data_IF_527712960998
#
_entry.id   IF_527712960998
#
_cell.length_a   1.000
_cell.length_b   1.000
_cell.length_c   1.000
_cell.angle_alpha   90.00
_cell.angle_beta   90.00
_cell.angle_gamma   90.00
#
_symmetry.space_group_name_H-M   'P 1'
#
loop_
_entity.id
_entity.type
_entity.pdbx_description
1 polymer ?
#
# COMPACT_ATOMS: atom_id res chain seq x y z
N UNK A 1 -51.33 6.93 47.33
CA UNK A 1 -50.72 8.99 46.45
C UNK A 1 -49.29 9.27 46.92
N UNK A 2 -48.07 8.38 45.86
CA UNK A 2 -46.91 9.15 45.69
C UNK A 2 -46.46 8.08 45.27
N UNK A 3 -45.66 9.05 44.05
CA UNK A 3 -45.22 8.94 42.71
C UNK A 3 -44.13 7.84 42.54
N UNK A 4 -44.21 6.51 41.65
CA UNK A 4 -42.55 6.67 40.77
C UNK A 4 -41.95 7.04 40.17
N UNK A 5 -40.94 8.19 40.48
CA UNK A 5 -40.03 8.58 39.67
C UNK A 5 -39.42 7.10 39.02
N UNK A 6 -39.85 7.31 37.40
CA UNK A 6 -39.28 6.18 36.50
C UNK A 6 -37.97 6.97 35.97
N UNK A 7 -36.69 6.25 35.71
CA UNK A 7 -35.46 6.88 35.31
C UNK A 7 -34.50 6.05 35.17
N UNK A 8 -34.77 4.76 34.19
CA UNK A 8 -33.37 3.98 34.21
C UNK A 8 -33.12 3.67 32.56
N UNK A 9 -33.61 4.74 31.84
CA UNK A 9 -33.87 4.45 30.19
C UNK A 9 -32.50 5.58 29.51
N UNK A 10 -32.14 5.87 29.88
CA UNK A 10 -30.96 7.06 29.14
C UNK A 10 -29.69 6.72 29.02
N UNK A 11 -28.86 5.56 29.73
CA UNK A 11 -27.42 5.27 29.37
C UNK A 11 -27.33 4.22 28.36
N UNK A 12 -28.19 3.12 28.02
CA UNK A 12 -27.95 2.46 26.87
C UNK A 12 -28.25 3.35 25.22
N UNK A 13 -29.39 4.05 25.43
CA UNK A 13 -29.71 4.94 24.34
C UNK A 13 -28.70 5.90 23.70
N UNK A 14 -27.98 6.38 24.84
CA UNK A 14 -26.57 7.01 24.25
C UNK A 14 -25.62 6.91 23.62
N UNK A 15 -25.34 5.40 24.58
CA UNK A 15 -24.12 4.75 23.84
C UNK A 15 -24.67 4.12 22.15
N UNK A 16 -25.60 4.18 22.13
CA UNK A 16 -25.97 3.49 21.11
C UNK A 16 -25.85 4.32 19.72
N UNK A 17 -26.34 5.72 19.82
CA UNK A 17 -26.49 7.01 19.56
C UNK A 17 -25.08 7.62 19.17
N UNK A 18 -24.26 7.52 20.22
CA UNK A 18 -22.82 7.78 20.19
C UNK A 18 -21.93 6.99 19.03
N UNK A 19 -22.24 5.57 18.66
CA UNK A 19 -21.67 4.77 18.31
C UNK A 19 -22.00 4.37 16.91
N UNK A 20 -23.63 4.90 16.66
CA UNK A 20 -24.19 5.36 15.28
C UNK A 20 -23.93 6.56 14.72
N UNK A 21 -23.40 7.67 14.95
CA UNK A 21 -22.39 8.88 15.24
C UNK A 21 -21.20 8.94 14.93
N UNK A 22 -20.63 7.53 15.41
CA UNK A 22 -18.95 7.47 15.26
C UNK A 22 -18.82 6.57 13.53
N UNK A 23 -19.73 5.68 13.99
CA UNK A 23 -19.79 5.04 12.51
C UNK A 23 -20.14 5.39 11.41
N UNK A 24 -20.87 6.28 11.42
CA UNK A 24 -21.34 7.31 10.48
C UNK A 24 -20.44 8.03 9.72
N UNK A 25 -19.79 8.89 11.37
CA UNK A 25 -18.08 9.92 11.28
C UNK A 25 -17.34 9.07 9.90
N UNK A 26 -16.67 7.75 10.76
CA UNK A 26 -15.85 6.74 9.70
C UNK A 26 -16.26 6.56 8.84
N UNK A 27 -17.57 6.23 7.94
CA UNK A 27 -18.06 6.32 6.59
C UNK A 27 -17.83 7.56 5.78
N UNK A 28 -18.21 8.62 5.91
CA UNK A 28 -18.14 9.98 5.79
C UNK A 28 -16.48 9.92 5.46
N UNK A 29 -15.68 10.11 6.31
CA UNK A 29 -14.44 10.31 6.22
C UNK A 29 -13.81 9.17 5.43
N UNK A 30 -13.85 7.82 5.36
CA UNK A 30 -13.26 6.72 4.70
C UNK A 30 -14.00 6.98 2.84
N UNK A 31 -15.24 7.34 2.74
CA UNK A 31 -15.57 7.92 1.58
C UNK A 31 -14.75 9.04 0.89
N UNK A 32 -14.20 10.31 1.66
CA UNK A 32 -13.82 11.12 1.05
C UNK A 32 -12.20 10.46 0.90
N UNK A 33 -12.11 9.69 1.54
CA UNK A 33 -10.24 9.43 1.53
C UNK A 33 -10.26 8.81 0.17
N UNK A 34 -11.36 7.87 0.00
CA UNK A 34 -11.67 6.95 -1.07
C UNK A 34 -11.68 7.68 -2.82
N UNK A 35 -12.52 8.89 -2.50
CA UNK A 35 -12.57 9.80 -3.35
C UNK A 35 -11.52 10.95 -3.88
N UNK A 36 -10.27 11.33 -2.74
CA UNK A 36 -9.23 11.69 -2.74
C UNK A 36 -8.12 10.55 -3.35
N UNK A 37 -8.14 9.19 -3.40
CA UNK A 37 -7.76 8.63 -3.68
C UNK A 37 -7.91 8.07 -5.39
N UNK A 38 -8.94 8.09 -5.60
CA UNK A 38 -9.52 7.62 -7.05
C UNK A 38 -9.43 8.83 -7.97
N UNK A 39 -9.11 10.12 -7.54
CA UNK A 39 -9.55 11.25 -8.22
C UNK A 39 -7.26 11.18 -8.80
N UNK A 40 -6.71 10.48 -7.85
CA UNK A 40 -5.57 10.61 -8.43
C UNK A 40 -5.04 9.86 -9.06
N UNK A 41 -5.90 8.48 -9.58
CA UNK A 41 -6.33 7.08 -10.14
C UNK A 41 -5.22 6.02 -9.27
N UNK A 42 -5.66 6.02 -8.02
CA UNK A 42 -5.63 4.99 -7.48
C UNK A 42 -6.87 4.52 -6.86
N UNK A 43 -6.47 3.52 -6.37
CA UNK A 43 -7.94 2.72 -5.61
C UNK A 43 -7.75 1.85 -4.31
N UNK A 44 -8.54 1.93 -3.00
CA UNK A 44 -8.70 1.52 -1.71
C UNK A 44 -8.19 0.78 -1.48
N UNK A 45 -8.45 -0.51 -2.67
CA UNK A 45 -8.07 -1.51 -2.47
C UNK A 45 -7.95 -2.28 -3.47
N UNK A 46 -6.87 -3.56 -4.02
CA UNK A 46 -6.31 -3.39 -5.25
C UNK A 46 -7.43 -4.78 -6.04
N UNK A 47 -7.78 -4.90 -6.98
CA UNK A 47 -8.83 -5.41 -8.01
C UNK A 47 -8.12 -7.10 -7.65
N UNK A 48 -6.79 -6.78 -7.84
CA UNK A 48 -6.23 -8.51 -8.19
C UNK A 48 -5.07 -8.62 -7.01
N UNK A 49 -4.99 -9.41 -6.54
CA UNK A 49 -4.11 -9.92 -5.14
C UNK A 49 -2.65 -10.55 -5.66
N UNK A 50 -3.41 -11.37 -6.58
CA UNK A 50 -2.60 -12.37 -6.99
C UNK A 50 -2.15 -12.83 -8.24
N UNK A 51 -1.27 -13.72 -9.00
CA UNK A 51 -0.67 -13.43 -10.57
C UNK A 51 0.20 -12.65 -10.84
N UNK A 52 0.29 -12.04 -12.32
CA UNK A 52 1.53 -10.96 -12.09
C UNK A 52 1.28 -10.10 -12.99
N UNK A 53 1.83 -8.95 -12.29
CA UNK A 53 2.17 -8.10 -13.33
C UNK A 53 3.23 -7.42 -14.56
N UNK A 54 2.92 -7.05 -15.41
CA UNK A 54 3.25 -6.77 -16.25
C UNK A 54 3.77 -5.37 -16.29
N UNK A 55 5.12 -4.75 -16.24
CA UNK A 55 5.80 -4.01 -15.77
C UNK A 55 7.00 -3.14 -16.68
N UNK A 56 6.89 -2.18 -17.52
CA UNK A 56 8.17 -1.94 -18.23
C UNK A 56 8.94 -0.90 -16.96
N UNK A 57 10.08 -1.57 -17.25
CA UNK A 57 10.96 -0.92 -16.47
C UNK A 57 12.01 -0.52 -17.39
N UNK A 58 12.67 1.24 -17.55
CA UNK A 58 13.19 1.95 -18.10
C UNK A 58 13.30 0.90 -19.84
N UNK A 59 12.32 0.64 -20.10
CA UNK A 59 12.49 -0.30 -21.54
C UNK A 59 12.08 -1.20 -21.60
N UNK A 60 12.40 -2.27 -20.59
CA UNK A 60 12.54 -3.71 -20.14
C UNK A 60 11.05 -4.19 -19.46
N UNK A 61 10.46 -5.10 -20.22
CA UNK A 61 9.13 -5.57 -19.53
C UNK A 61 9.41 -6.58 -18.49
N UNK A 62 9.02 -6.75 -17.38
CA UNK A 62 9.32 -7.36 -15.90
C UNK A 62 8.00 -8.01 -15.85
N UNK A 63 7.65 -9.48 -15.26
CA UNK A 63 6.94 -9.50 -14.63
C UNK A 63 6.68 -9.51 -13.15
N UNK A 64 6.03 -9.36 -12.30
CA UNK A 64 5.79 -8.50 -11.04
C UNK A 64 4.75 -9.11 -10.08
N UNK A 65 5.25 -10.08 -9.00
CA UNK A 65 4.68 -11.39 -8.51
C UNK A 65 3.58 -10.35 -7.94
N UNK A 66 1.89 -9.71 -7.60
CA UNK A 66 1.30 -9.12 -7.15
C UNK A 66 1.08 -9.55 -5.52
N UNK A 67 1.26 -10.86 -5.06
CA UNK A 67 1.74 -11.20 -3.40
C UNK A 67 2.82 -11.18 -3.37
N UNK A 68 4.21 -10.76 -3.98
CA UNK A 68 5.20 -10.24 -3.47
C UNK A 68 4.85 -9.21 -2.74
N UNK A 69 4.67 -8.09 -3.65
CA UNK A 69 4.14 -6.47 -3.12
C UNK A 69 2.85 -6.60 -2.22
N UNK A 70 2.06 -7.46 -1.66
CA UNK A 70 1.13 -7.72 -0.46
C UNK A 70 1.79 -8.15 0.92
N UNK A 71 3.03 -8.61 0.59
CA UNK A 71 3.66 -9.25 1.89
C UNK A 71 3.81 -8.32 3.43
N UNK A 72 3.51 -8.65 4.37
CA UNK A 72 3.52 -7.66 5.36
C UNK A 72 4.89 -6.20 5.16
N UNK A 73 6.26 -7.14 4.73
CA UNK A 73 7.34 -6.12 4.97
C UNK A 73 7.09 -5.50 3.41
N UNK A 74 6.64 -5.57 2.82
CA UNK A 74 6.08 -4.82 1.66
C UNK A 74 5.21 -4.35 1.11
N UNK A 75 3.96 -3.94 1.85
CA UNK A 75 2.66 -3.76 1.66
C UNK A 75 2.58 -2.59 1.62
N UNK A 76 3.66 -1.85 2.28
CA UNK A 76 4.20 -0.34 2.54
C UNK A 76 4.88 0.44 2.46
N UNK A 77 5.64 -0.35 1.44
CA UNK A 77 6.86 0.34 0.65
C UNK A 77 6.27 0.97 -0.59
N UNK A 78 7.02 2.33 -1.06
CA UNK A 78 6.07 3.50 -1.91
C UNK A 78 6.15 2.06 -3.21
N UNK A 79 7.07 1.34 -3.71
CA UNK A 79 6.44 0.54 -4.71
C UNK A 79 5.37 -0.42 -4.97
N UNK A 80 4.85 -0.78 -3.96
CA UNK A 80 3.63 -1.90 -3.42
C UNK A 80 2.63 -0.49 -3.64
N UNK A 81 3.03 0.13 -2.86
CA UNK A 81 1.73 1.47 -3.23
C UNK A 81 1.10 1.56 -4.26
N UNK A 82 2.56 2.50 -4.83
CA UNK A 82 2.45 2.64 -6.28
C UNK A 82 1.95 1.70 -7.30
N UNK A 83 2.45 0.28 -7.27
CA UNK A 83 2.09 -0.80 -8.12
C UNK A 83 0.80 -1.47 -8.36
N UNK A 84 0.32 -0.85 -6.64
CA UNK A 84 -1.17 -2.43 -6.26
C UNK A 84 -2.26 -1.16 -6.14
N UNK A 85 -1.70 -0.16 -5.94
CA UNK A 85 -2.67 0.88 -5.78
C UNK A 85 -2.80 2.25 -6.64
N UNK A 86 -2.09 2.61 -7.42
CA UNK A 86 -1.87 3.51 -7.88
C UNK A 86 -1.86 3.00 -9.46
N UNK A 87 -1.24 1.78 -9.91
CA UNK A 87 -1.27 1.33 -11.45
C UNK A 87 -1.81 2.17 -12.49
N UNK A 88 -3.20 2.46 -12.15
CA UNK A 88 -4.44 2.83 -13.07
C UNK A 88 -3.84 4.85 -13.49
N UNK A 89 -3.18 5.32 -12.80
CA UNK A 89 -2.73 6.84 -12.95
C UNK A 89 -1.22 6.76 -13.53
N UNK A 90 -0.27 5.54 -13.57
CA UNK A 90 0.88 5.32 -14.46
C UNK A 90 0.42 5.51 -16.13
N UNK A 91 1.73 6.09 -16.77
CA UNK A 91 2.24 5.82 -18.01
C UNK A 91 2.72 4.67 -18.42
N UNK A 92 1.67 4.59 -19.55
CA UNK A 92 1.95 3.05 -20.01
C UNK A 92 2.53 3.39 -21.41
N UNK A 93 3.41 1.92 -21.46
CA UNK A 93 3.82 2.20 -23.32
C UNK A 93 3.03 1.90 -24.06
N UNK A 94 3.35 1.82 -25.50
CA UNK A 94 2.57 1.69 -26.54
C UNK A 94 1.58 0.22 -26.27
N UNK A 95 2.09 -0.94 -25.68
CA UNK A 95 1.87 -2.06 -25.28
C UNK A 95 0.71 -1.76 -24.33
N UNK A 96 0.50 -1.04 -23.71
CA UNK A 96 -0.39 -0.93 -22.47
C UNK A 96 0.16 -1.14 -21.34
N UNK A 97 1.45 -1.60 -20.83
CA UNK A 97 2.35 -1.92 -19.68
C UNK A 97 2.59 -0.81 -19.08
N UNK A 98 2.42 -0.83 -17.24
CA UNK A 98 2.90 0.04 -16.74
C UNK A 98 4.09 0.30 -16.78
N UNK A 99 4.61 2.04 -17.20
CA UNK A 99 5.84 1.94 -17.13
C UNK A 99 6.44 2.98 -15.83
N UNK A 100 7.42 2.26 -15.24
CA UNK A 100 8.39 3.48 -14.75
C UNK A 100 9.61 3.47 -15.36
N UNK A 101 9.99 4.75 -14.86
CA UNK A 101 11.22 5.32 -15.36
C UNK A 101 12.39 5.17 -14.18
N UNK A 102 13.15 3.82 -14.23
CA UNK A 102 14.33 3.44 -13.67
C UNK A 102 15.00 2.65 -14.44
N UNK A 103 16.53 2.13 -13.72
CA UNK A 103 17.35 1.29 -14.53
C UNK A 103 16.42 -0.06 -14.11
N UNK A 104 16.42 -1.13 -15.62
CA UNK A 104 16.24 -2.03 -15.77
C UNK A 104 17.36 -3.33 -15.16
N UNK A 105 18.25 -2.85 -14.72
CA UNK A 105 19.10 -4.17 -14.04
C UNK A 105 19.38 -3.74 -12.38
N UNK A 106 18.39 -2.48 -12.05
CA UNK A 106 18.11 -2.08 -10.74
C UNK A 106 16.75 -2.56 -10.55
N UNK A 107 15.59 -2.78 -11.63
CA UNK A 107 14.45 -3.51 -11.16
C UNK A 107 14.46 -5.05 -11.35
N UNK A 108 15.10 -5.63 -12.22
CA UNK A 108 15.81 -6.99 -11.70
C UNK A 108 16.35 -7.47 -10.37
N UNK A 109 16.95 -6.78 -9.91
CA UNK A 109 17.79 -7.27 -8.70
C UNK A 109 16.60 -6.98 -7.64
N UNK A 110 16.00 -6.06 -7.78
CA UNK A 110 14.75 -5.88 -6.80
C UNK A 110 13.66 -6.55 -6.99
N UNK A 111 13.33 -7.67 -7.99
CA UNK A 111 12.10 -8.72 -8.25
C UNK A 111 12.83 -10.09 -7.38
N UNK A 112 14.97 -9.92 -7.37
CA UNK A 112 15.32 -11.14 -7.25
C UNK A 112 15.01 -11.04 -5.30
N UNK A 113 14.83 -9.63 -5.09
CA UNK A 113 14.44 -9.10 -3.71
C UNK A 113 13.31 -9.50 -3.19
N UNK A 114 12.15 -9.45 -4.32
CA UNK A 114 11.23 -9.90 -3.63
C UNK A 114 10.88 -11.18 -3.82
N UNK A 115 11.27 -11.93 -4.46
CA UNK A 115 11.32 -13.59 -4.36
C UNK A 115 11.99 -14.32 -3.51
N UNK A 116 12.78 -13.48 -2.25
CA UNK A 116 13.61 -14.04 -1.54
C UNK A 116 12.61 -13.43 -0.17
N UNK A 117 11.76 -12.74 -0.47
CA UNK A 117 10.86 -12.24 0.56
C UNK A 117 9.96 -13.35 1.06
N UNK A 118 9.03 -13.69 -0.62
CA UNK A 118 8.34 -14.43 -0.97
C UNK A 118 8.20 -16.35 -0.88
N UNK A 119 9.78 -15.99 -0.37
CA UNK A 119 10.00 -17.64 -0.17
C UNK A 119 10.95 -17.32 1.42
N UNK A 120 10.82 -16.47 2.12
CA UNK A 120 11.50 -16.72 3.40
C UNK A 120 12.59 -16.58 3.59
N UNK A 121 13.42 -16.15 2.44
CA UNK A 121 14.77 -16.07 2.70
C UNK A 121 14.85 -14.78 3.07
N UNK A 122 15.22 -14.25 4.38
CA UNK A 122 15.87 -12.93 4.26
C UNK A 122 17.67 -12.70 4.84
N UNK A 123 17.98 -13.23 4.21
CA UNK A 123 19.74 -13.13 4.25
C UNK A 123 19.89 -12.68 3.10
N UNK A 124 20.19 -11.07 3.57
CA UNK A 124 20.48 -9.73 3.08
C UNK A 124 20.67 -9.98 1.25
N UNK A 125 20.10 -9.78 0.70
CA UNK A 125 20.37 -8.98 -0.74
C UNK A 125 21.64 -8.02 -1.11
N UNK A 126 22.53 -9.08 -1.01
CA UNK A 126 23.65 -7.78 -0.84
C UNK A 126 24.15 -8.16 -2.37
N UNK A 127 23.80 -6.59 -2.99
CA UNK A 127 24.40 -5.53 -4.24
C UNK A 127 25.14 -6.27 -4.76
N UNK A 128 26.09 -6.85 -5.86
CA UNK A 128 26.86 -6.52 -6.34
C UNK A 128 27.83 -5.71 -6.12
N UNK A 129 29.13 -5.10 -5.96
CA UNK A 129 29.79 -4.59 -5.67
C UNK A 129 29.80 -2.70 -6.38
N UNK A 130 29.40 -3.32 -8.22
CA UNK A 130 29.16 -2.69 -9.11
C UNK A 130 28.33 -1.64 -9.38
N UNK A 131 26.90 -2.76 -8.64
CA UNK A 131 25.70 -2.34 -8.60
C UNK A 131 25.92 -1.09 -7.33
N UNK A 132 26.27 -1.40 -6.21
CA UNK A 132 25.93 -0.51 -5.36
C UNK A 132 26.82 0.81 -5.14
N UNK A 133 28.04 0.37 -6.01
CA UNK A 133 28.59 1.66 -6.32
C UNK A 133 28.45 3.29 -7.24
N UNK A 134 26.93 2.51 -8.09
CA UNK A 134 26.07 2.96 -9.06
C UNK A 134 25.24 4.39 -7.67
N UNK A 135 25.28 5.57 -7.99
CA UNK A 135 24.62 6.44 -7.21
C UNK A 135 23.21 5.81 -7.74
N UNK A 136 22.49 5.81 -8.99
CA UNK A 136 20.78 6.09 -9.37
C UNK A 136 20.81 4.77 -8.68
N UNK A 137 21.31 3.57 -8.76
CA UNK A 137 20.78 2.12 -7.69
C UNK A 137 20.50 2.67 -6.51
N UNK A 138 21.28 3.44 -5.75
CA UNK A 138 21.10 3.79 -4.48
C UNK A 138 19.96 4.78 -4.32
N UNK A 139 19.29 5.60 -5.70
CA UNK A 139 18.55 6.76 -5.25
C UNK A 139 17.32 5.59 -5.59
N UNK A 140 16.96 5.12 -6.12
CA UNK A 140 15.69 3.70 -6.85
C UNK A 140 15.63 3.13 -5.46
N UNK A 141 16.99 2.72 -4.66
CA UNK A 141 16.21 1.84 -3.95
C UNK A 141 16.03 2.24 -2.89
N UNK A 142 16.30 3.71 -2.25
CA UNK A 142 15.79 4.45 -1.44
C UNK A 142 14.55 4.70 -1.40
N UNK A 143 14.14 5.05 -2.91
CA UNK A 143 12.54 5.57 -3.12
C UNK A 143 11.75 4.48 -2.72
N UNK A 144 11.99 3.50 -3.72
CA UNK A 144 11.15 2.36 -3.57
C UNK A 144 10.88 1.49 -2.26
N UNK A 145 11.98 1.68 -1.78
CA UNK A 145 11.82 1.00 -0.48
C UNK A 145 11.60 1.83 0.83
N UNK A 146 11.04 2.98 0.43
CA UNK A 146 10.29 4.06 1.65
C UNK A 146 9.39 3.16 1.94
N UNK A 147 9.41 3.35 3.17
CA UNK A 147 7.95 2.95 3.83
C UNK A 147 7.12 4.42 3.91
N UNK A 148 5.71 4.28 3.63
CA UNK A 148 4.76 5.16 3.75
C UNK A 148 3.66 4.88 4.89
N UNK A 149 3.46 6.09 6.01
CA UNK A 149 2.95 5.74 7.33
C UNK A 149 1.97 6.00 7.08
N UNK A 150 1.44 6.44 6.41
CA UNK A 150 -0.11 6.42 6.18
C UNK A 150 -0.97 5.53 5.69
N UNK A 151 0.05 4.38 5.17
CA UNK A 151 -0.86 3.12 4.80
C UNK A 151 0.14 2.23 6.14
N UNK A 152 0.10 2.29 7.64
CA UNK A 152 0.34 1.91 8.35
C UNK A 152 -0.57 1.78 9.44
N UNK A 153 -0.32 0.81 10.18
CA UNK A 153 -1.94 0.57 11.04
C UNK A 153 -2.07 1.36 11.86
N UNK A 154 -2.68 2.25 12.47
CA UNK A 154 -2.58 3.28 13.02
C UNK A 154 -2.44 3.02 14.89
N UNK A 155 -1.18 3.14 15.27
CA UNK A 155 -0.83 2.86 16.25
C UNK A 155 -2.01 3.78 17.32
N UNK A 156 -2.60 2.85 18.19
CA UNK A 156 -2.74 3.16 19.17
C UNK A 156 -2.14 3.25 20.37
N UNK A 157 -1.67 4.54 20.40
CA UNK A 157 -1.04 4.60 21.78
C UNK A 157 -1.74 4.92 22.90
N UNK A 158 -2.36 3.59 23.90
CA UNK A 158 -2.62 3.21 24.72
C UNK A 158 -2.14 4.28 26.01
N UNK A 159 -2.82 5.58 26.29
CA UNK A 159 -1.97 6.50 27.63
C UNK A 159 -2.55 5.90 28.30
#
# INVERSE_FOLDING_TARGET
MLELIGGCDTIDGDFDASIERLTMAKRALTDEISRLVASRGGVSHPAETTGEMLVNAGGVVFPVSRRALLLPCMKRRYISVLLMLFADGLPRDADGHVYLETSPAYFEALLDELTLYETGRTNTVDLPPSKAADPAYSEYHSLFMRELPSFSAPTHSSR
#
